data_IF_000574569527
#
_entry.id   IF_000574569527
#
_cell.length_a   1.000
_cell.length_b   1.000
_cell.length_c   1.000
_cell.angle_alpha   90.00
_cell.angle_beta   90.00
_cell.angle_gamma   90.00
#
_symmetry.space_group_name_H-M   'P 1'
#
loop_
_entity.id
_entity.type
_entity.pdbx_description
1 polymer ?
#
# COMPACT_ATOMS: atom_id res chain seq x y z
N UNK A 1 -12.25 -33.59 -0.41
CA UNK A 1 -12.48 -35.07 0.61
C UNK A 1 -12.65 -35.47 -0.39
N UNK A 2 -12.17 -37.52 0.27
CA UNK A 2 -12.09 -38.63 -0.09
C UNK A 2 -13.75 -39.10 -0.42
N UNK A 3 -14.43 -38.78 -1.89
CA UNK A 3 -15.44 -38.82 -1.77
C UNK A 3 -16.39 -38.11 -3.22
N UNK A 4 -15.35 -37.20 -3.81
CA UNK A 4 -15.98 -36.87 -5.20
C UNK A 4 -17.11 -35.49 -4.51
N UNK A 5 -17.52 -34.88 -3.10
CA UNK A 5 -18.62 -34.32 -3.33
C UNK A 5 -17.97 -32.71 -3.57
N UNK A 6 -18.79 -31.54 -4.22
CA UNK A 6 -17.92 -30.57 -4.31
C UNK A 6 -18.08 -29.30 -3.05
N UNK A 7 -17.02 -29.39 -2.57
CA UNK A 7 -17.21 -28.23 -1.49
C UNK A 7 -17.89 -26.53 -2.00
N UNK A 8 -18.25 -25.91 -1.52
CA UNK A 8 -18.68 -24.43 -2.12
C UNK A 8 -18.38 -23.78 -0.96
N UNK A 9 -17.22 -22.70 -1.08
CA UNK A 9 -16.98 -21.74 -0.46
C UNK A 9 -17.26 -20.54 -0.83
N UNK A 10 -17.96 -19.66 0.19
CA UNK A 10 -18.55 -18.29 -0.10
C UNK A 10 -17.45 -17.56 0.73
N UNK A 11 -16.28 -16.33 -0.03
CA UNK A 11 -15.21 -15.65 0.48
C UNK A 11 -15.80 -14.03 0.67
N UNK A 12 -17.13 -14.48 0.81
CA UNK A 12 -17.75 -12.78 0.66
C UNK A 12 -19.16 -12.97 2.03
N UNK A 13 -19.39 -13.83 2.24
CA UNK A 13 -20.34 -13.80 3.51
C UNK A 13 -20.42 -13.39 4.53
N UNK A 14 -19.16 -13.34 4.86
CA UNK A 14 -18.55 -12.33 6.21
C UNK A 14 -18.11 -11.24 5.80
N UNK A 15 -18.37 -9.76 6.72
CA UNK A 15 -17.77 -8.52 5.95
C UNK A 15 -15.56 -8.96 5.95
N UNK A 16 -15.29 -9.71 6.54
CA UNK A 16 -13.87 -10.14 6.24
C UNK A 16 -13.81 -11.83 5.76
N UNK A 17 -13.72 -11.89 5.01
CA UNK A 17 -12.92 -13.01 3.91
C UNK A 17 -11.47 -12.99 4.04
N UNK A 18 -11.14 -14.44 4.76
CA UNK A 18 -9.87 -14.61 4.80
C UNK A 18 -9.74 -16.01 4.65
N UNK A 19 -8.64 -17.06 3.68
CA UNK A 19 -8.40 -17.65 3.57
C UNK A 19 -6.92 -17.67 3.72
N UNK A 20 -6.49 -18.56 4.38
CA UNK A 20 -5.15 -19.02 4.54
C UNK A 20 -5.00 -20.78 3.56
N UNK A 21 -4.11 -20.48 2.59
CA UNK A 21 -3.99 -21.46 1.31
C UNK A 21 -2.03 -21.96 1.65
N UNK A 22 -2.40 -23.54 2.43
CA UNK A 22 -1.01 -24.34 2.55
C UNK A 22 -0.94 -25.15 2.06
N UNK A 23 0.38 -25.24 1.84
CA UNK A 23 0.85 -26.61 0.98
C UNK A 23 1.95 -26.79 1.20
N UNK A 24 3.10 -27.99 0.58
CA UNK A 24 4.04 -27.86 -0.06
C UNK A 24 4.54 -27.40 -2.20
N UNK A 25 5.52 -27.14 -2.08
CA UNK A 25 6.16 -26.82 -3.23
C UNK A 25 5.80 -27.60 -4.29
N UNK A 26 4.83 -27.36 -5.30
CA UNK A 26 4.11 -27.72 -6.39
C UNK A 26 2.84 -28.33 -5.83
N UNK A 27 1.92 -28.10 -4.75
CA UNK A 27 0.66 -28.60 -4.04
C UNK A 27 -0.51 -28.48 -4.87
N UNK A 28 -0.15 -26.94 -6.22
CA UNK A 28 -0.99 -26.25 -6.98
C UNK A 28 -1.92 -25.20 -5.89
N UNK A 29 -1.21 -24.72 -4.70
CA UNK A 29 -1.39 -23.49 -4.47
C UNK A 29 -2.11 -22.17 -5.24
N UNK A 30 -0.94 -22.21 -6.40
CA UNK A 30 -1.23 -21.06 -7.12
C UNK A 30 -2.12 -21.15 -8.00
N UNK A 31 -2.53 -22.40 -8.64
CA UNK A 31 -3.38 -23.29 -9.12
C UNK A 31 -4.48 -22.44 -8.74
N UNK A 32 -5.12 -22.96 -7.21
CA UNK A 32 -5.96 -22.60 -6.46
C UNK A 32 -6.19 -20.88 -6.23
N UNK A 33 -5.21 -20.36 -6.08
CA UNK A 33 -5.08 -19.26 -6.05
C UNK A 33 -5.60 -18.32 -6.93
N UNK A 34 -5.25 -18.57 -8.45
CA UNK A 34 -5.67 -18.31 -9.60
C UNK A 34 -7.06 -18.64 -10.10
N UNK A 35 -7.55 -20.03 -9.76
CA UNK A 35 -9.10 -20.30 -9.61
C UNK A 35 -9.87 -19.46 -9.34
N UNK A 36 -9.68 -18.87 -7.79
CA UNK A 36 -10.74 -17.73 -7.00
C UNK A 36 -10.56 -16.61 -7.76
N UNK A 37 -9.16 -16.18 -8.67
CA UNK A 37 -8.65 -14.61 -8.89
C UNK A 37 -9.72 -14.61 -10.48
N UNK A 38 -10.65 -16.00 -11.29
CA UNK A 38 -10.92 -15.88 -12.24
C UNK A 38 -12.62 -16.25 -12.03
N UNK A 39 -12.88 -16.75 -10.94
CA UNK A 39 -14.12 -16.60 -10.20
C UNK A 39 -14.60 -15.58 -10.08
N UNK A 40 -13.38 -14.54 -9.10
CA UNK A 40 -13.99 -13.07 -9.02
C UNK A 40 -13.69 -12.56 -9.98
N UNK A 41 -13.21 -11.81 -10.86
CA UNK A 41 -13.24 -11.48 -12.16
C UNK A 41 -14.80 -11.56 -12.92
N UNK A 42 -15.03 -13.09 -13.30
CA UNK A 42 -16.54 -13.53 -13.64
C UNK A 42 -17.40 -13.27 -12.82
N UNK A 43 -17.35 -12.46 -11.68
CA UNK A 43 -18.13 -11.49 -10.69
C UNK A 43 -18.30 -10.12 -10.88
N UNK A 44 -16.99 -9.80 -11.77
CA UNK A 44 -16.63 -8.36 -11.87
C UNK A 44 -16.25 -7.98 -10.73
N UNK A 45 -15.39 -8.56 -9.94
CA UNK A 45 -15.11 -8.29 -8.57
C UNK A 45 -13.79 -7.91 -8.87
N UNK A 46 -13.15 -6.92 -8.99
CA UNK A 46 -11.14 -6.74 -9.32
C UNK A 46 -10.76 -7.92 -7.96
N UNK A 47 -9.28 -7.45 -8.94
CA UNK A 47 -8.45 -8.66 -7.81
C UNK A 47 -7.41 -7.93 -7.80
N UNK A 48 -6.63 -7.63 -6.83
CA UNK A 48 -5.21 -7.33 -6.67
C UNK A 48 -4.62 -8.61 -5.69
N UNK A 49 -2.84 -8.43 -6.45
CA UNK A 49 -2.31 -9.57 -5.58
C UNK A 49 -0.39 -8.89 -4.82
N UNK A 50 -0.17 -9.94 -4.47
CA UNK A 50 1.77 -9.95 -4.34
C UNK A 50 1.93 -11.11 -4.73
N UNK A 51 3.36 -10.98 -5.74
CA UNK A 51 3.58 -12.01 -5.67
C UNK A 51 5.24 -11.73 -5.70
N UNK A 52 5.54 -12.48 -4.80
CA UNK A 52 7.33 -13.14 -4.07
C UNK A 52 7.96 -13.86 -5.11
N UNK A 53 7.96 -14.00 -6.40
CA UNK A 53 9.25 -14.47 -6.31
C UNK A 53 10.74 -14.97 -6.84
N UNK A 54 10.94 -15.63 -6.16
CA UNK A 54 12.18 -16.23 -6.05
C UNK A 54 13.52 -15.93 -7.58
N UNK A 55 12.19 -17.08 -8.50
CA UNK A 55 13.05 -17.65 -9.27
C UNK A 55 12.61 -16.56 -10.77
N UNK A 56 11.85 -15.41 -10.75
CA UNK A 56 11.54 -14.54 -12.07
C UNK A 56 10.41 -15.17 -13.03
N UNK A 57 10.55 -16.65 -12.51
CA UNK A 57 9.59 -17.45 -13.41
C UNK A 57 8.02 -17.40 -12.72
N UNK A 58 6.95 -16.50 -13.06
CA UNK A 58 5.87 -16.54 -12.13
C UNK A 58 4.94 -17.42 -12.77
N UNK A 59 3.72 -18.65 -12.03
CA UNK A 59 2.92 -19.17 -12.83
C UNK A 59 1.75 -17.90 -12.83
N UNK A 60 1.47 -16.60 -11.91
CA UNK A 60 0.87 -15.61 -11.80
C UNK A 60 0.69 -14.48 -13.54
N UNK A 61 2.26 -14.30 -13.39
CA UNK A 61 2.57 -13.21 -14.59
C UNK A 61 1.86 -14.19 -16.03
N UNK A 62 2.50 -15.34 -16.29
CA UNK A 62 1.98 -15.70 -17.70
C UNK A 62 0.11 -16.08 -17.88
N UNK A 63 -0.16 -16.16 -16.71
CA UNK A 63 -1.75 -16.61 -16.46
C UNK A 63 -2.28 -15.23 -16.60
N UNK A 64 -1.92 -13.99 -16.14
CA UNK A 64 -1.72 -12.35 -16.18
C UNK A 64 -2.11 -11.73 -17.97
N UNK A 65 -0.90 -12.22 -18.26
CA UNK A 65 -0.62 -12.36 -19.72
C UNK A 65 -1.44 -12.42 -20.76
N UNK A 66 -2.20 -13.50 -20.26
CA UNK A 66 -3.23 -14.48 -21.57
C UNK A 66 -4.94 -13.08 -21.20
N UNK A 67 -4.79 -12.62 -20.30
CA UNK A 67 -6.12 -11.70 -20.16
C UNK A 67 -5.77 -10.74 -20.56
N UNK A 68 -4.67 -9.87 -21.61
CA UNK A 68 -4.33 -9.03 -22.36
C UNK A 68 -4.88 -7.60 -21.36
N UNK A 69 -5.55 -6.77 -21.72
CA UNK A 69 -5.90 -5.29 -21.34
C UNK A 69 -6.74 -5.42 -19.61
N UNK A 70 -6.93 -6.66 -18.83
CA UNK A 70 -8.10 -7.13 -18.10
C UNK A 70 -7.20 -7.16 -17.34
N UNK A 71 -5.91 -7.51 -17.39
CA UNK A 71 -4.93 -7.60 -16.41
C UNK A 71 -3.50 -7.22 -16.45
N UNK A 72 -2.68 -6.69 -15.49
CA UNK A 72 -1.13 -6.33 -15.33
C UNK A 72 -0.41 -6.89 -14.85
N UNK A 73 0.83 -7.01 -14.77
CA UNK A 73 1.37 -7.77 -13.82
C UNK A 73 2.97 -6.79 -13.55
N UNK A 74 3.05 -6.08 -12.60
CA UNK A 74 4.05 -4.88 -12.48
C UNK A 74 5.23 -5.49 -11.20
N UNK A 75 6.17 -5.17 -11.94
CA UNK A 75 7.56 -5.37 -11.14
C UNK A 75 7.35 -4.03 -10.33
N UNK A 76 7.20 -3.73 -9.21
CA UNK A 76 7.32 -2.65 -8.19
C UNK A 76 8.58 -1.62 -7.91
N UNK A 77 9.60 -2.32 -8.74
CA UNK A 77 10.95 -1.77 -8.86
C UNK A 77 11.11 -1.12 -9.94
N UNK A 78 10.53 -1.16 -10.98
CA UNK A 78 10.21 -0.76 -12.34
C UNK A 78 9.50 0.69 -12.47
N UNK A 79 8.73 0.66 -11.62
CA UNK A 79 8.31 2.37 -11.23
C UNK A 79 7.72 3.00 -10.47
N UNK A 80 7.07 3.82 -10.05
CA UNK A 80 6.62 4.23 -8.54
C UNK A 80 5.16 3.48 -8.52
N UNK A 81 4.95 3.56 -7.06
CA UNK A 81 3.48 3.36 -6.22
C UNK A 81 3.97 4.39 -4.98
N UNK A 82 3.06 5.23 -5.07
CA UNK A 82 3.51 6.78 -3.77
C UNK A 82 2.27 5.89 -2.73
N UNK A 83 3.31 5.73 -1.40
CA UNK A 83 3.15 5.31 -0.43
C UNK A 83 1.76 5.84 0.03
N UNK A 84 1.82 7.54 -0.33
CA UNK A 84 0.54 7.92 0.84
C UNK A 84 -0.48 8.52 -0.76
N UNK A 85 -0.37 7.31 -1.63
CA UNK A 85 -2.04 7.76 -1.96
C UNK A 85 -2.71 6.75 -1.67
N UNK A 86 -4.01 7.77 -1.03
CA UNK A 86 -5.29 7.20 -0.62
C UNK A 86 -6.13 6.33 -1.85
N UNK A 87 -7.19 5.25 -1.31
CA UNK A 87 -8.05 4.80 -1.81
C UNK A 87 -8.80 6.11 -2.62
N UNK A 88 -9.57 5.84 -3.74
CA UNK A 88 -10.42 6.57 -4.83
C UNK A 88 -11.94 6.19 -3.61
N UNK A 89 -12.04 6.94 -3.12
CA UNK A 89 -13.06 6.85 -2.31
C UNK A 89 -14.62 7.81 -2.78
N UNK A 90 -14.53 7.81 -3.78
CA UNK A 90 -15.88 9.20 -4.37
C UNK A 90 -16.69 8.38 -4.50
N UNK A 91 -16.68 6.98 -5.13
CA UNK A 91 -18.20 6.29 -5.19
C UNK A 91 -19.10 6.02 -3.72
N UNK A 92 -18.20 6.02 -2.88
CA UNK A 92 -18.99 5.76 -1.41
C UNK A 92 -19.29 6.35 -1.17
N UNK A 93 -20.56 6.45 0.31
CA UNK A 93 -21.12 7.17 1.37
C UNK A 93 -20.23 7.72 2.45
N UNK A 94 -20.81 8.43 2.89
CA UNK A 94 -19.87 9.33 3.93
C UNK A 94 -19.61 8.16 4.98
N UNK A 95 -20.44 7.29 5.51
CA UNK A 95 -19.99 6.33 6.43
C UNK A 95 -18.95 5.47 5.82
N UNK A 96 -19.42 5.21 5.21
CA UNK A 96 -17.75 4.17 4.37
C UNK A 96 -16.92 4.68 3.71
N UNK A 97 -17.09 5.74 3.19
CA UNK A 97 -15.82 6.68 3.13
C UNK A 97 -14.71 6.96 4.20
N UNK A 98 -15.36 6.98 5.43
CA UNK A 98 -14.48 7.56 6.78
C UNK A 98 -14.07 6.05 7.64
N UNK A 99 -14.80 4.69 7.27
CA UNK A 99 -14.47 3.76 7.67
C UNK A 99 -12.91 3.45 6.88
N UNK A 100 -13.41 3.49 5.39
CA UNK A 100 -12.33 3.11 4.54
C UNK A 100 -11.47 3.61 4.74
N UNK A 101 -11.15 5.35 5.05
CA UNK A 101 -9.99 6.27 4.88
C UNK A 101 -9.46 5.56 6.59
N UNK A 102 -9.90 5.41 7.53
CA UNK A 102 -9.53 5.02 8.95
C UNK A 102 -8.64 3.54 8.56
N UNK A 103 -9.18 2.56 7.77
CA UNK A 103 -8.38 1.49 7.39
C UNK A 103 -7.31 1.49 6.86
N UNK A 104 -7.08 2.52 5.78
CA UNK A 104 -5.67 2.98 5.46
C UNK A 104 -5.11 3.95 6.14
N UNK A 105 -5.46 5.25 7.27
CA UNK A 105 -4.65 5.12 7.63
C UNK A 105 -3.95 4.56 8.56
N UNK A 106 -4.93 3.38 9.07
CA UNK A 106 -4.16 2.58 10.09
C UNK A 106 -2.86 1.99 9.50
N UNK A 107 -3.25 1.69 8.43
CA UNK A 107 -2.21 0.90 7.58
C UNK A 107 -0.36 2.09 7.24
N UNK A 108 -0.93 2.87 7.13
CA UNK A 108 0.35 4.21 6.66
C UNK A 108 0.96 4.52 7.91
N UNK A 109 0.08 4.35 8.87
CA UNK A 109 0.47 4.71 10.21
C UNK A 109 1.73 3.65 10.48
N UNK A 110 1.55 2.54 10.67
CA UNK A 110 2.28 1.22 11.04
C UNK A 110 3.17 1.48 9.64
N UNK A 111 3.57 1.76 8.45
CA UNK A 111 4.25 1.89 7.36
C UNK A 111 5.04 2.86 7.81
N UNK A 112 5.01 4.27 7.95
CA UNK A 112 5.53 5.10 8.17
C UNK A 112 6.47 5.07 9.71
N UNK A 113 5.83 4.67 10.80
CA UNK A 113 6.41 3.90 11.64
C UNK A 113 7.64 2.73 11.38
N UNK A 114 7.20 1.66 10.69
CA UNK A 114 8.47 0.74 10.33
C UNK A 114 9.68 1.05 9.10
N UNK A 115 9.40 2.46 8.76
CA UNK A 115 10.34 3.16 8.11
C UNK A 115 11.07 4.12 8.97
N UNK A 116 10.49 5.22 9.70
CA UNK A 116 11.28 5.52 11.13
C UNK A 116 11.62 4.99 12.21
N UNK A 117 10.95 3.91 12.51
CA UNK A 117 12.19 3.17 13.31
C UNK A 117 13.36 2.57 13.48
N UNK A 118 13.68 2.75 11.74
CA UNK A 118 15.42 2.26 11.50
C UNK A 118 15.91 1.23 13.09
N UNK A 119 16.45 1.00 13.34
CA UNK A 119 17.53 0.21 14.57
C UNK A 119 17.25 1.11 15.85
N UNK A 120 16.20 1.47 16.34
CA UNK A 120 15.78 2.08 17.36
C UNK A 120 16.04 1.25 18.44
N UNK A 121 16.63 1.28 19.75
CA UNK A 121 16.42 0.11 20.64
C UNK A 121 16.37 0.46 22.19
N UNK A 122 15.91 2.28 21.92
CA UNK A 122 14.95 2.69 22.91
C UNK A 122 13.98 2.54 23.08
N UNK A 123 13.17 2.14 24.12
CA UNK A 123 11.36 1.86 23.79
C UNK A 123 10.70 3.19 23.88
N UNK A 124 11.22 4.35 24.76
CA UNK A 124 10.57 5.42 25.04
C UNK A 124 10.75 6.51 23.70
N UNK A 125 11.78 5.90 23.24
CA UNK A 125 11.86 7.23 21.25
C UNK A 125 11.17 6.49 21.15
N UNK A 126 11.29 5.38 20.32
CA UNK A 126 10.25 4.12 19.20
C UNK A 126 8.70 5.06 19.91
N UNK A 127 8.60 4.83 21.53
CA UNK A 127 6.85 4.97 21.23
C UNK A 127 6.28 6.64 20.93
N UNK A 128 7.36 7.66 21.43
CA UNK A 128 7.68 8.94 20.80
C UNK A 128 7.54 8.93 19.79
N UNK A 129 8.23 8.82 18.66
CA UNK A 129 8.59 8.65 17.01
C UNK A 129 6.85 8.18 16.52
N UNK A 130 6.79 7.44 17.19
CA UNK A 130 5.05 6.59 16.44
C UNK A 130 4.33 7.22 17.14
N UNK A 131 4.08 8.14 18.19
CA UNK A 131 2.89 9.32 18.84
C UNK A 131 3.28 10.35 17.96
N UNK A 132 4.50 11.28 17.13
CA UNK A 132 4.76 12.28 16.25
C UNK A 132 4.27 11.72 14.91
N UNK A 133 4.52 10.66 14.39
CA UNK A 133 4.51 10.47 13.12
C UNK A 133 2.89 10.07 13.33
N UNK A 134 2.01 9.76 13.90
CA UNK A 134 0.04 9.86 13.99
C UNK A 134 0.02 11.22 13.76
N UNK A 135 0.25 11.92 14.99
CA UNK A 135 0.02 13.26 14.26
C UNK A 135 0.22 14.32 13.61
N UNK A 136 1.49 13.66 12.85
CA UNK A 136 1.81 14.74 11.45
C UNK A 136 0.67 14.57 10.79
N UNK A 137 0.81 12.83 10.21
CA UNK A 137 -0.47 11.91 9.62
C UNK A 137 -1.74 12.96 9.57
N UNK A 138 -2.27 12.95 10.87
CA UNK A 138 -3.51 13.87 10.97
C UNK A 138 -3.07 15.63 10.43
N UNK A 139 -2.44 15.79 10.70
CA UNK A 139 -2.25 17.16 10.52
C UNK A 139 -2.04 17.33 9.14
N UNK A 140 -1.41 16.72 8.47
CA UNK A 140 -0.95 16.63 6.62
C UNK A 140 -2.39 16.39 6.08
N UNK A 141 -3.41 15.45 6.67
CA UNK A 141 -4.24 15.11 6.10
C UNK A 141 -5.71 15.79 6.14
N UNK A 142 -5.13 17.08 6.74
CA UNK A 142 -6.33 17.96 7.60
C UNK A 142 -5.79 19.36 6.51
N UNK A 143 -4.95 19.65 6.12
CA UNK A 143 -4.20 20.77 5.54
C UNK A 143 -4.67 21.26 4.43
N UNK A 144 -5.45 22.18 4.14
CA UNK A 144 -6.08 22.63 3.46
C UNK A 144 -5.62 22.52 1.86
N UNK A 145 -4.43 22.57 1.76
CA UNK A 145 -3.25 22.64 0.18
C UNK A 145 -3.32 21.11 0.08
N UNK A 146 -3.01 20.07 0.92
CA UNK A 146 -2.97 19.20 0.75
C UNK A 146 -4.64 18.15 0.64
N UNK A 147 -5.41 18.60 1.05
CA UNK A 147 -6.88 18.01 0.84
C UNK A 147 -6.87 18.58 -1.01
N UNK A 148 -6.82 19.45 -1.41
CA UNK A 148 -7.07 20.20 -2.27
C UNK A 148 -6.23 19.56 -3.73
N UNK A 149 -4.82 19.18 -2.86
CA UNK A 149 -4.26 18.17 -4.30
C UNK A 149 -4.94 17.31 -4.36
N UNK A 150 -5.23 16.18 -3.77
CA UNK A 150 -5.10 14.75 -3.72
C UNK A 150 -6.86 15.02 -4.25
N UNK A 151 -7.93 16.09 -3.91
CA UNK A 151 -8.89 15.85 -4.74
C UNK A 151 -9.13 16.39 -6.30
N UNK A 152 -7.90 17.70 -6.44
CA UNK A 152 -7.45 17.84 -8.28
C UNK A 152 -6.94 16.37 -8.73
N UNK A 153 -6.15 15.86 -8.30
CA UNK A 153 -5.21 14.67 -8.85
C UNK A 153 -6.62 13.08 -9.21
N UNK A 154 -7.68 13.09 -8.00
CA UNK A 154 -8.68 12.35 -8.58
C UNK A 154 -9.71 12.90 -9.00
N UNK A 155 -9.96 14.01 -9.25
CA UNK A 155 -11.02 14.33 -10.32
C UNK A 155 -10.63 14.51 -12.13
N UNK A 156 -8.86 14.83 -11.95
CA UNK A 156 -8.58 15.06 -13.20
C UNK A 156 -8.16 13.17 -13.88
N UNK A 157 -7.53 12.54 -12.88
CA UNK A 157 -7.57 10.84 -12.76
C UNK A 157 -5.87 10.96 -13.11
N UNK A 158 -5.71 10.04 -13.25
CA UNK A 158 -4.37 9.33 -13.24
C UNK A 158 -3.66 9.72 -14.81
N UNK A 159 -1.91 9.76 -14.97
CA UNK A 159 -1.50 10.47 -15.86
C UNK A 159 -1.68 11.96 -16.16
N UNK A 160 -2.92 12.64 -15.92
CA UNK A 160 -3.11 14.00 -15.37
C UNK A 160 -2.25 14.73 -14.77
N UNK A 161 -1.60 16.01 -15.41
CA UNK A 161 -0.45 17.16 -14.68
C UNK A 161 -1.00 16.89 -13.28
N UNK A 162 -2.22 17.34 -12.94
CA UNK A 162 -2.68 17.68 -11.26
C UNK A 162 -2.04 16.01 -11.06
N UNK A 163 -2.52 14.94 -11.21
CA UNK A 163 -1.78 13.54 -10.48
C UNK A 163 -0.72 13.28 -10.59
N UNK A 164 0.27 14.71 -11.28
CA UNK A 164 1.86 14.70 -11.12
C UNK A 164 2.06 15.13 -9.67
N UNK A 165 0.97 16.14 -9.32
CA UNK A 165 1.16 17.01 -8.56
C UNK A 165 0.47 16.46 -6.88
N UNK A 166 -0.33 15.41 -6.98
CA UNK A 166 -0.71 14.54 -5.67
C UNK A 166 0.49 14.33 -4.39
N UNK A 167 -0.23 14.65 -3.79
CA UNK A 167 0.90 14.68 -1.98
C UNK A 167 2.09 13.31 -2.28
N UNK A 168 3.06 13.26 -1.82
CA UNK A 168 3.91 12.36 -1.72
C UNK A 168 4.86 12.49 -0.47
N UNK A 169 5.73 11.68 -0.36
CA UNK A 169 6.43 11.41 1.39
C UNK A 169 7.11 12.54 1.32
N UNK A 170 7.80 13.08 0.73
CA UNK A 170 8.19 14.61 0.64
C UNK A 170 7.70 15.69 1.14
N UNK A 171 6.02 15.75 1.08
CA UNK A 171 5.70 16.85 1.13
C UNK A 171 5.27 16.64 3.03
N UNK A 172 4.96 14.84 3.16
CA UNK A 172 4.57 14.56 4.59
C UNK A 172 5.81 15.12 5.57
N UNK A 173 6.63 14.82 5.28
CA UNK A 173 7.90 15.08 6.02
C UNK A 173 8.10 16.15 6.57
N UNK A 174 7.77 17.65 5.45
CA UNK A 174 7.89 18.72 5.89
C UNK A 174 6.52 19.41 7.21
N UNK A 175 5.81 17.82 7.61
CA UNK A 175 4.75 18.14 8.68
C UNK A 175 5.58 17.64 9.94
N UNK A 176 6.65 17.30 10.14
CA UNK A 176 7.33 16.33 11.01
C UNK A 176 7.83 17.82 11.54
N UNK A 177 7.78 18.44 12.02
CA UNK A 177 8.34 19.64 12.60
C UNK A 177 8.00 20.26 13.67
N UNK A 178 8.65 20.74 14.84
CA UNK A 178 7.93 21.96 16.36
C UNK A 178 6.89 22.25 15.79
N UNK A 179 7.11 22.84 14.79
CA UNK A 179 5.94 24.41 14.41
C UNK A 179 4.83 23.51 13.72
N UNK A 180 4.74 22.62 12.85
CA UNK A 180 4.05 21.98 11.62
C UNK A 180 3.28 21.26 13.27
N UNK A 181 3.40 20.69 13.98
CA UNK A 181 2.63 19.80 15.02
C UNK A 181 2.08 20.76 16.36
N UNK A 182 2.80 21.55 16.53
CA UNK A 182 1.95 22.40 17.52
C UNK A 182 2.51 22.05 18.69
N UNK A 183 3.59 21.96 19.21
CA UNK A 183 4.51 20.99 20.27
C UNK A 183 4.61 22.38 21.37
N UNK A 184 3.24 22.60 22.00
CA UNK A 184 3.66 23.52 23.22
C UNK A 184 4.69 23.23 24.11
N UNK A 185 5.04 21.79 24.52
CA UNK A 185 6.20 21.35 25.57
C UNK A 185 6.79 20.58 24.48
N UNK A 186 8.28 21.05 24.36
CA UNK A 186 9.47 20.54 23.78
C UNK A 186 10.82 19.94 24.31
N UNK A 187 10.61 19.00 24.47
CA UNK A 187 11.67 18.09 25.19
C UNK A 187 12.47 17.66 24.67
N UNK A 188 13.70 16.99 24.99
CA UNK A 188 14.99 16.58 24.54
C UNK A 188 14.38 15.47 23.84
N UNK A 189 13.29 14.60 24.14
CA UNK A 189 13.10 13.41 23.61
C UNK A 189 12.40 13.73 22.49
N UNK A 190 11.43 14.53 22.27
CA UNK A 190 10.63 15.63 21.71
C UNK A 190 11.32 15.75 20.17
N UNK A 191 12.95 16.02 20.42
CA UNK A 191 13.99 16.63 19.49
C UNK A 191 14.51 15.61 19.06
N UNK A 192 14.74 14.33 19.50
CA UNK A 192 15.67 13.10 19.20
C UNK A 192 14.50 12.51 18.55
N UNK A 193 13.06 11.95 18.67
CA UNK A 193 12.15 11.93 17.63
C UNK A 193 12.38 12.30 16.67
N UNK A 194 11.37 13.58 16.86
CA UNK A 194 11.70 14.37 15.41
C UNK A 194 12.69 14.38 14.39
N UNK A 195 14.11 14.18 15.40
CA UNK A 195 15.26 13.85 14.24
C UNK A 195 15.14 12.64 13.79
N UNK A 196 15.40 11.70 14.54
CA UNK A 196 15.26 10.18 13.91
C UNK A 196 13.99 10.14 12.62
N UNK A 197 12.93 10.85 12.30
CA UNK A 197 12.00 10.72 11.64
C UNK A 197 12.61 11.50 10.33
N UNK A 198 12.94 12.68 10.27
CA UNK A 198 13.62 13.12 9.59
C UNK A 198 14.82 12.23 8.40
N UNK A 199 15.79 12.12 9.70
CA UNK A 199 17.30 11.28 9.56
C UNK A 199 16.68 9.94 8.20
N UNK A 200 15.78 9.40 9.21
CA UNK A 200 15.42 8.14 8.54
C UNK A 200 14.47 8.11 7.06
N UNK A 201 13.68 9.04 6.95
CA UNK A 201 12.93 9.24 6.17
C UNK A 201 13.97 10.10 4.82
N UNK A 202 15.08 10.99 5.17
CA UNK A 202 15.56 11.41 4.43
C UNK A 202 16.52 10.45 3.84
N UNK A 203 16.91 9.52 4.31
CA UNK A 203 17.93 8.64 3.73
C UNK A 203 17.35 7.57 2.92
N UNK A 204 15.86 7.28 3.13
CA UNK A 204 15.08 6.67 2.31
C UNK A 204 14.83 7.47 1.01
N UNK A 205 14.58 8.56 1.13
CA UNK A 205 14.35 9.59 0.16
C UNK A 205 15.27 9.69 -1.09
N UNK A 206 16.32 9.98 -0.41
CA UNK A 206 18.11 9.80 -0.77
C UNK A 206 18.48 8.52 -1.46
N UNK A 207 17.82 7.79 -1.15
CA UNK A 207 18.12 6.28 -1.90
C UNK A 207 17.02 6.31 -3.07
N UNK A 208 17.91 5.01 -3.99
CA UNK A 208 17.14 4.32 -5.00
C UNK A 208 15.39 4.36 -4.83
N UNK A 209 15.10 3.34 -3.59
CA UNK A 209 13.91 3.18 -2.55
C UNK A 209 12.90 4.31 -2.91
N UNK A 210 13.58 5.44 -2.06
CA UNK A 210 12.87 6.72 -2.24
C UNK A 210 12.15 6.72 -3.46
N UNK A 211 12.81 6.78 -4.69
CA UNK A 211 11.72 7.26 -6.49
C UNK A 211 10.92 6.64 -6.38
N UNK A 212 10.89 4.98 -5.94
CA UNK A 212 9.83 3.71 -5.96
C UNK A 212 8.69 4.36 -4.84
N UNK A 213 8.70 4.64 -4.13
CA UNK A 213 7.60 4.93 -2.90
C UNK A 213 7.73 6.25 -2.62
N UNK A 214 8.19 7.35 -2.93
CA UNK A 214 7.85 8.78 -2.57
C UNK A 214 7.59 9.65 -3.93
N UNK A 215 7.14 8.92 -5.02
CA UNK A 215 6.71 9.72 -6.64
C UNK A 215 5.42 9.46 -6.89
N UNK A 216 4.39 10.36 -7.74
CA UNK A 216 2.98 9.82 -8.13
C UNK A 216 3.40 8.34 -8.75
N UNK A 217 2.04 7.45 -8.33
CA UNK A 217 2.18 5.84 -9.06
C UNK A 217 2.15 6.27 -10.54
N UNK A 218 3.38 5.56 -10.90
CA UNK A 218 2.80 5.45 -12.79
C UNK A 218 2.24 3.86 -12.79
N UNK A 219 1.89 3.17 -12.42
CA UNK A 219 1.39 1.81 -12.45
C UNK A 219 -0.55 2.03 -12.74
N UNK A 220 -0.77 1.50 -13.88
CA UNK A 220 -2.39 1.84 -14.24
C UNK A 220 -3.67 1.03 -13.10
N UNK A 221 -3.98 2.28 -12.61
CA UNK A 221 -5.01 1.42 -11.71
C UNK A 221 -6.23 1.09 -12.62
N UNK A 222 -6.53 0.89 -13.58
CA UNK A 222 -7.58 -0.09 -14.20
C UNK A 222 -7.69 -1.03 -14.36
N UNK A 223 -6.84 -1.93 -15.18
CA UNK A 223 -6.87 -3.65 -15.49
C UNK A 223 -7.61 -4.19 -14.05
N UNK A 224 -8.66 -5.52 -14.39
CA UNK A 224 -9.13 -5.43 -13.27
C UNK A 224 -8.64 -6.66 -12.61
N UNK A 225 -7.43 -7.03 -12.48
CA UNK A 225 -6.83 -7.78 -12.23
C UNK A 225 -5.10 -7.23 -12.10
N UNK A 226 -4.38 -7.33 -11.31
CA UNK A 226 -3.09 -6.12 -11.05
C UNK A 226 -2.68 -7.18 -9.93
N UNK A 227 -1.33 -7.60 -10.18
CA UNK A 227 -0.11 -8.20 -9.26
C UNK A 227 1.14 -7.25 -9.32
N UNK A 228 1.25 -7.18 -7.89
CA UNK A 228 2.90 -6.24 -7.93
C UNK A 228 3.66 -7.47 -7.25
N UNK A 229 4.84 -7.41 -7.96
CA UNK A 229 5.63 -8.42 -7.99
C UNK A 229 7.67 -8.42 -7.11
N UNK A 230 7.37 -8.59 -6.22
CA UNK A 230 9.06 -8.36 -5.67
C UNK A 230 10.09 -9.18 -6.27
N UNK A 231 10.78 -8.42 -7.17
CA UNK A 231 11.57 -9.35 -8.43
C UNK A 231 13.11 -8.42 -7.93
N UNK A 232 14.56 -9.55 -8.12
CA UNK A 232 15.71 -9.05 -8.05
C UNK A 232 15.86 -8.13 -6.74
N UNK A 233 15.42 -8.59 -5.62
CA UNK A 233 15.81 -7.26 -4.59
C UNK A 233 16.48 -8.36 -3.63
N UNK A 234 17.97 -7.85 -3.40
CA UNK A 234 18.84 -9.13 -2.75
C UNK A 234 19.36 -8.77 -1.50
N UNK A 235 19.15 -7.43 -0.95
CA UNK A 235 19.03 -6.94 0.20
C UNK A 235 18.11 -6.85 1.50
N UNK A 236 17.91 -7.26 2.09
CA UNK A 236 16.51 -7.73 2.84
C UNK A 236 15.64 -6.44 3.47
N UNK A 237 16.86 -5.52 3.96
CA UNK A 237 16.34 -4.17 4.81
C UNK A 237 15.24 -3.31 3.01
N UNK A 238 15.59 -3.22 1.97
CA UNK A 238 14.98 -3.17 0.48
C UNK A 238 13.62 -3.63 0.41
N UNK A 239 14.21 -5.27 0.22
CA UNK A 239 12.87 -5.86 0.06
C UNK A 239 11.81 -6.11 1.27
N UNK A 240 12.03 -5.74 2.37
CA UNK A 240 11.37 -5.68 3.52
C UNK A 240 10.52 -4.31 2.69
N UNK A 241 10.95 -2.89 2.79
CA UNK A 241 10.23 -1.81 2.03
C UNK A 241 9.60 -2.06 0.82
N UNK A 242 10.31 -2.30 -0.14
CA UNK A 242 9.33 -2.85 -1.50
C UNK A 242 8.23 -3.78 -0.83
N UNK A 243 8.39 -5.04 0.05
CA UNK A 243 6.96 -5.53 0.44
C UNK A 243 6.16 -4.61 1.19
N UNK A 244 6.53 -3.55 2.02
CA UNK A 244 5.47 -2.64 2.23
C UNK A 244 4.51 -1.80 1.09
N UNK A 245 5.39 -1.50 0.63
CA UNK A 245 5.07 -0.24 -0.79
C UNK A 245 4.06 -1.84 -1.92
N UNK A 246 3.89 -2.45 -2.38
CA UNK A 246 3.31 -3.42 -2.73
C UNK A 246 1.91 -3.71 -1.82
N UNK A 247 2.18 -3.98 -0.95
CA UNK A 247 1.11 -4.03 0.04
C UNK A 247 0.47 -2.58 0.39
N UNK A 248 0.80 -1.70 0.22
CA UNK A 248 0.39 -0.56 0.46
C UNK A 248 -0.84 -0.35 -0.56
N UNK A 249 -0.26 -0.81 -2.39
CA UNK A 249 -0.79 -0.24 -3.25
C UNK A 249 -1.85 -1.47 -3.49
N UNK A 250 -1.74 -2.68 -2.82
CA UNK A 250 -3.09 -3.78 -3.06
C UNK A 250 -4.28 -3.07 -1.91
N UNK A 251 -3.91 -2.75 -0.63
CA UNK A 251 -4.66 -2.16 0.26
C UNK A 251 -5.24 -1.12 -0.56
N UNK A 252 -4.94 0.10 -0.94
CA UNK A 252 -5.66 1.16 -1.39
C UNK A 252 -6.76 0.37 -2.85
N UNK A 253 -5.93 -0.25 -3.55
CA UNK A 253 -6.87 -1.04 -4.99
C UNK A 253 -8.24 -1.56 -3.90
N UNK A 254 -7.79 -2.53 -3.53
CA UNK A 254 -8.40 -3.44 -2.75
C UNK A 254 -10.20 -2.02 -1.52
N UNK A 255 -9.53 -1.11 -0.85
CA UNK A 255 -10.55 0.16 -0.41
C UNK A 255 -10.95 0.65 -1.53
N UNK A 256 -10.58 0.83 -2.63
CA UNK A 256 -11.27 1.69 -3.61
C UNK A 256 -12.19 0.94 -4.39
N UNK A 257 -12.72 -0.52 -4.01
CA UNK A 257 -14.22 -1.20 -4.76
C UNK A 257 -14.82 -1.59 -3.48
N UNK A 258 -16.56 -1.61 -3.86
CA UNK A 258 -16.79 -2.10 -2.72
C UNK A 258 -17.11 -3.70 -2.37
N UNK A 259 -16.03 -4.62 -3.38
CA UNK A 259 -16.01 -5.80 -3.29
C UNK A 259 -14.53 -5.85 -3.85
N UNK A 260 -13.48 -6.47 -3.40
CA UNK A 260 -12.00 -6.97 -4.18
C UNK A 260 -11.96 -8.00 -3.63
N UNK A 261 -10.83 -9.02 -3.92
CA UNK A 261 -10.29 -9.84 -4.25
C UNK A 261 -8.64 -9.47 -3.75
N UNK A 262 -7.56 -9.90 -2.43
CA UNK A 262 -6.47 -9.78 -2.37
C UNK A 262 -5.87 -10.84 -2.27
N UNK A 263 -5.00 -11.33 -2.85
CA UNK A 263 -3.96 -12.87 -3.09
C UNK A 263 -2.60 -12.65 -2.81
#
# INVERSE_FOLDING_TARGET
GRGGKPVYIDLFHQQIGRALITGTSGSGKSVLGWRFALEALANNIPVVGMDISSSGNSTFKTAIELLGDQGAYYDISSGSSNLLEPPDLRRFDKLERERRMESWKDFIRRALSAIAMGKIHNPHLAQRVDALLIRALDVFLRDPEIITRYNRAFEMGWRSPEWQQIPTLPNFIKFCTRESLNLRSFEDLDRHALNQIQSQVGALLASRLGKAIARPSTFSPEPAIKFFALSGLTNEQDAYLMAINAHAACIRNALSHPRSLFI
#
